data_IF_610662980144
#
_entry.id   IF_610662980144
#
_cell.length_a   1.000
_cell.length_b   1.000
_cell.length_c   1.000
_cell.angle_alpha   90.00
_cell.angle_beta   90.00
_cell.angle_gamma   90.00
#
_symmetry.space_group_name_H-M   'P 1'
#
loop_
_entity.id
_entity.type
_entity.pdbx_description
1 polymer ?
#
# COMPACT_ATOMS: atom_id res chain seq x y z
N UNK A 1 3.02 -16.89 17.08
CA UNK A 1 3.47 -16.02 16.26
C UNK A 1 2.59 -15.29 16.03
N UNK A 2 2.28 -13.42 16.44
CA UNK A 2 1.68 -12.95 16.36
C UNK A 2 0.83 -12.29 14.84
N UNK A 3 -0.43 -12.38 14.64
CA UNK A 3 -1.04 -11.67 13.55
C UNK A 3 -0.08 -11.20 12.44
N UNK A 4 -0.09 -9.90 13.43
CA UNK A 4 0.30 -8.53 12.46
C UNK A 4 1.64 -8.35 12.07
N UNK A 5 2.54 -9.37 12.62
CA UNK A 5 3.87 -10.13 11.88
C UNK A 5 3.88 -10.41 10.64
N UNK A 6 2.30 -10.87 10.44
CA UNK A 6 2.36 -11.65 8.89
C UNK A 6 1.96 -10.65 7.64
N UNK A 7 1.61 -9.19 7.92
CA UNK A 7 1.58 -8.44 7.15
C UNK A 7 3.26 -7.89 6.82
N UNK A 8 3.12 -7.37 5.46
CA UNK A 8 4.55 -6.54 4.95
C UNK A 8 4.34 -5.31 4.97
N UNK A 9 2.82 -4.46 4.91
CA UNK A 9 2.46 -3.49 4.70
C UNK A 9 1.38 -3.25 5.40
N UNK A 10 1.19 -2.03 6.45
CA UNK A 10 -0.20 -2.09 7.59
C UNK A 10 -0.73 -0.50 7.25
N UNK A 11 -1.26 -0.46 6.29
CA UNK A 11 -1.87 1.15 5.77
C UNK A 11 -2.92 1.82 7.03
N UNK A 12 -2.54 2.74 7.85
CA UNK A 12 -3.46 3.29 9.14
C UNK A 12 -4.57 4.15 8.22
N UNK A 13 -6.06 3.64 8.16
CA UNK A 13 -6.73 4.58 7.61
C UNK A 13 -7.03 5.53 9.17
N UNK A 14 -7.00 7.17 8.88
CA UNK A 14 -7.43 7.64 9.74
C UNK A 14 -8.84 8.64 9.74
N UNK A 15 -10.06 8.71 10.00
CA UNK A 15 -11.14 9.53 9.68
C UNK A 15 -10.68 10.80 10.32
N UNK A 16 -9.97 12.02 9.37
CA UNK A 16 -9.31 12.70 9.92
C UNK A 16 -10.08 14.42 9.27
N UNK A 17 -11.41 15.18 10.27
CA UNK A 17 -12.39 16.09 9.40
C UNK A 17 -11.02 16.95 8.64
N UNK A 18 -11.22 17.26 7.33
CA UNK A 18 -10.33 18.05 6.64
C UNK A 18 -11.34 18.68 5.55
N UNK A 19 -12.04 19.85 5.36
CA UNK A 19 -12.91 20.69 4.95
C UNK A 19 -12.71 20.37 3.53
N UNK A 20 -11.67 20.45 2.59
CA UNK A 20 -11.12 20.27 1.63
C UNK A 20 -11.43 18.85 0.70
N UNK A 21 -11.19 17.94 1.57
CA UNK A 21 -10.57 16.65 1.56
C UNK A 21 -12.31 15.47 1.88
N UNK A 22 -13.45 16.43 2.75
CA UNK A 22 -14.35 15.95 3.03
C UNK A 22 -15.54 16.80 1.56
N UNK A 23 -15.34 17.62 1.52
CA UNK A 23 -15.93 18.40 0.38
C UNK A 23 -15.83 17.58 -0.95
N UNK A 24 -14.72 17.47 -1.56
CA UNK A 24 -14.62 16.62 -2.54
C UNK A 24 -14.91 15.15 -2.37
N UNK A 25 -15.17 14.66 -1.44
CA UNK A 25 -15.70 13.37 -1.47
C UNK A 25 -16.96 13.33 -1.50
N UNK A 26 -17.50 14.03 -0.71
CA UNK A 26 -18.99 14.41 -0.46
C UNK A 26 -20.01 15.05 -2.31
N UNK A 27 -18.95 16.16 -3.02
CA UNK A 27 -19.36 16.04 -3.94
C UNK A 27 -19.32 15.09 -5.03
N UNK A 28 -18.24 14.53 -5.01
CA UNK A 28 -18.03 12.91 -5.44
C UNK A 28 -19.23 12.04 -5.56
N UNK A 29 -19.75 11.66 -4.27
CA UNK A 29 -20.78 10.80 -3.56
C UNK A 29 -22.16 11.61 -4.25
N UNK A 30 -22.35 13.14 -4.26
CA UNK A 30 -23.93 13.58 -4.49
C UNK A 30 -23.97 13.67 -5.98
N UNK A 31 -22.49 13.62 -7.34
CA UNK A 31 -22.56 13.74 -8.52
C UNK A 31 -22.49 11.99 -8.81
N UNK A 32 -22.45 11.07 -8.28
CA UNK A 32 -22.43 9.70 -8.91
C UNK A 32 -23.85 9.12 -8.30
N UNK A 33 -24.55 9.67 -7.40
CA UNK A 33 -25.94 9.05 -7.34
C UNK A 33 -26.96 9.94 -8.34
N UNK A 34 -27.00 11.33 -8.25
CA UNK A 34 -27.64 12.44 -9.25
C UNK A 34 -27.37 11.74 -10.73
N UNK A 35 -26.57 11.63 -11.24
CA UNK A 35 -26.06 11.02 -12.17
C UNK A 35 -26.66 9.29 -12.24
N UNK A 36 -27.56 9.08 -11.53
CA UNK A 36 -27.50 7.77 -10.78
C UNK A 36 -28.41 6.97 -12.04
N UNK A 37 -28.01 6.14 -13.01
CA UNK A 37 -28.09 5.12 -13.61
C UNK A 37 -29.18 4.29 -11.94
N UNK A 38 -30.17 3.57 -12.18
CA UNK A 38 -30.92 3.27 -11.42
C UNK A 38 -30.09 2.29 -10.43
N UNK A 39 -30.08 2.25 -9.40
CA UNK A 39 -29.55 0.89 -8.36
C UNK A 39 -29.84 -0.33 -9.22
N UNK A 40 -30.50 -0.28 -10.10
CA UNK A 40 -31.02 -1.67 -10.82
C UNK A 40 -29.93 -1.91 -12.12
N UNK A 41 -29.78 -1.06 -12.28
CA UNK A 41 -28.13 -1.29 -13.45
C UNK A 41 -26.93 -1.18 -13.01
N UNK A 42 -26.49 -0.90 -11.74
CA UNK A 42 -25.24 -0.83 -11.31
C UNK A 42 -25.31 -2.78 -10.71
N UNK A 43 -26.44 -3.19 -10.57
CA UNK A 43 -27.11 -4.63 -9.94
C UNK A 43 -26.59 -5.73 -11.49
N UNK A 44 -27.32 -4.56 -11.83
CA UNK A 44 -27.23 -5.41 -13.45
C UNK A 44 -25.89 -5.39 -14.23
N UNK A 45 -25.51 -4.27 -14.20
CA UNK A 45 -23.78 -4.68 -14.51
C UNK A 45 -23.33 -5.09 -13.29
N UNK A 46 -23.16 -5.67 -12.26
CA UNK A 46 -22.86 -6.93 -11.67
C UNK A 46 -23.48 -8.47 -11.84
N UNK A 47 -24.90 -8.35 -12.11
CA UNK A 47 -25.10 -9.43 -12.36
C UNK A 47 -25.58 -9.51 -13.96
N UNK A 48 -25.29 -8.76 -15.06
CA UNK A 48 -24.67 -9.42 -16.43
C UNK A 48 -23.26 -10.14 -16.34
N UNK A 49 -24.03 -11.53 -16.38
CA UNK A 49 -22.77 -11.91 -17.71
C UNK A 49 -22.14 -11.21 -18.39
N UNK A 50 -21.13 -10.61 -18.52
CA UNK A 50 -20.62 -9.50 -19.52
C UNK A 50 -20.09 -10.37 -20.92
N UNK A 51 -20.44 -11.20 -21.29
CA UNK A 51 -20.14 -12.26 -22.63
C UNK A 51 -20.80 -11.93 -23.76
N UNK A 52 -21.60 -10.89 -23.70
CA UNK A 52 -22.40 -10.66 -24.91
C UNK A 52 -22.41 -9.03 -25.51
N UNK A 53 -21.61 -8.47 -25.34
CA UNK A 53 -21.55 -7.41 -26.10
C UNK A 53 -20.62 -5.89 -25.72
N UNK A 54 -19.76 -6.17 -24.95
CA UNK A 54 -18.76 -5.39 -24.47
C UNK A 54 -17.69 -5.62 -24.09
N UNK A 55 -17.07 -6.88 -24.96
CA UNK A 55 -16.06 -7.84 -24.21
C UNK A 55 -14.64 -7.22 -24.73
N UNK A 56 -14.76 -5.90 -25.78
CA UNK A 56 -13.42 -5.10 -25.91
C UNK A 56 -13.04 -3.73 -25.50
N UNK A 57 -13.92 -3.19 -24.60
CA UNK A 57 -13.83 -1.83 -24.61
C UNK A 57 -12.63 -1.85 -23.05
N UNK A 58 -11.44 -1.10 -24.05
CA UNK A 58 -10.46 -0.74 -22.69
C UNK A 58 -10.87 0.18 -22.00
N UNK A 59 -11.37 1.08 -22.44
CA UNK A 59 -11.67 2.56 -21.32
C UNK A 59 -13.11 2.79 -20.91
N UNK A 60 -13.23 3.43 -20.27
CA UNK A 60 -14.59 4.24 -19.60
C UNK A 60 -14.24 5.60 -18.95
N UNK A 61 -15.39 6.18 -19.53
CA UNK A 61 -15.15 7.42 -18.99
C UNK A 61 -16.11 7.78 -17.45
N UNK A 62 -15.36 8.32 -16.42
CA UNK A 62 -15.69 8.26 -15.18
C UNK A 62 -16.62 9.79 -15.25
N UNK A 63 -17.18 9.70 -13.88
CA UNK A 63 -18.84 10.36 -13.71
C UNK A 63 -18.21 11.96 -13.10
N UNK A 64 -16.71 11.95 -13.35
CA UNK A 64 -15.78 13.50 -13.67
C UNK A 64 -15.01 13.50 -14.89
N UNK A 65 -15.16 12.99 -15.79
CA UNK A 65 -14.79 12.97 -17.02
C UNK A 65 -13.46 12.34 -17.28
N UNK A 66 -12.88 11.58 -16.08
CA UNK A 66 -11.65 11.03 -16.70
C UNK A 66 -12.04 9.58 -17.21
N UNK A 67 -11.30 9.60 -18.24
CA UNK A 67 -10.95 7.90 -18.67
C UNK A 67 -10.07 6.84 -17.62
N UNK A 68 -10.67 5.91 -17.43
CA UNK A 68 -9.81 4.90 -17.13
C UNK A 68 -9.93 3.22 -17.33
N UNK A 69 -9.43 2.81 -17.14
CA UNK A 69 -9.72 0.83 -17.42
C UNK A 69 -10.75 0.32 -16.91
N UNK A 70 -11.63 -0.11 -17.72
CA UNK A 70 -12.94 -0.67 -17.60
C UNK A 70 -12.58 -1.88 -16.45
N UNK A 71 -13.40 -2.52 -16.02
CA UNK A 71 -13.19 -3.07 -14.79
C UNK A 71 -13.04 -5.14 -15.66
N UNK A 72 -13.48 -4.90 -16.85
CA UNK A 72 -13.60 -6.16 -17.04
C UNK A 72 -12.10 -6.14 -18.10
N UNK A 73 -11.49 -5.10 -18.92
CA UNK A 73 -9.97 -5.50 -19.03
C UNK A 73 -9.44 -5.43 -17.74
N UNK A 74 -9.39 -4.50 -16.69
CA UNK A 74 -8.63 -5.02 -15.93
C UNK A 74 -8.61 -5.81 -15.13
N UNK A 75 -9.34 -6.77 -15.36
CA UNK A 75 -9.59 -8.12 -14.90
C UNK A 75 -8.37 -8.90 -15.76
N UNK A 76 -8.72 -8.87 -17.06
CA UNK A 76 -7.92 -9.64 -18.11
C UNK A 76 -6.70 -9.27 -17.38
N UNK A 77 -6.41 -7.87 -17.97
CA UNK A 77 -4.80 -7.88 -17.67
C UNK A 77 -4.38 -8.10 -16.06
N UNK A 78 -4.78 -8.24 -14.89
CA UNK A 78 -4.40 -8.78 -13.64
C UNK A 78 -4.26 -10.13 -14.00
N UNK A 79 -5.07 -11.01 -14.51
CA UNK A 79 -5.39 -12.47 -14.88
C UNK A 79 -3.96 -12.88 -15.61
N UNK A 80 -3.89 -11.83 -16.91
CA UNK A 80 -2.71 -12.35 -17.70
C UNK A 80 -1.37 -12.02 -17.13
N UNK A 81 -0.93 -10.58 -16.28
CA UNK A 81 0.43 -9.81 -15.57
C UNK A 81 0.55 -11.05 -14.72
N UNK A 82 -0.48 -11.85 -13.81
CA UNK A 82 -0.25 -13.07 -12.69
C UNK A 82 0.50 -14.35 -13.75
N UNK A 83 0.08 -14.89 -14.35
CA UNK A 83 0.00 -15.77 -15.09
C UNK A 83 1.42 -16.15 -16.12
N UNK A 84 1.46 -14.79 -16.62
CA UNK A 84 2.88 -14.99 -17.70
C UNK A 84 3.60 -14.47 -17.05
N UNK A 85 3.81 -13.05 -16.39
CA UNK A 85 5.08 -12.56 -16.03
C UNK A 85 5.32 -12.74 -14.83
N UNK A 86 7.06 -13.04 -14.70
CA UNK A 86 7.72 -13.43 -13.44
C UNK A 86 8.73 -12.78 -13.24
N UNK A 87 8.79 -11.54 -12.75
CA UNK A 87 9.96 -10.44 -12.96
C UNK A 87 11.26 -11.02 -11.72
N UNK A 88 12.33 -11.56 -12.14
CA UNK A 88 13.55 -11.51 -11.94
C UNK A 88 14.54 -10.00 -11.21
N UNK A 89 14.85 -9.69 -10.20
CA UNK A 89 15.53 -8.88 -9.99
C UNK A 89 16.82 -8.55 -10.75
N UNK A 90 17.00 -7.77 -11.15
CA UNK A 90 18.64 -7.37 -11.47
C UNK A 90 19.86 -7.33 -10.89
N UNK A 91 20.87 -7.17 -10.75
CA UNK A 91 21.86 -6.14 -10.35
C UNK A 91 21.53 -5.42 -9.70
N UNK A 92 21.23 -4.00 -10.63
CA UNK A 92 21.18 -2.98 -9.74
C UNK A 92 19.73 -2.96 -8.40
N UNK A 93 18.85 -3.32 -9.08
CA UNK A 93 17.08 -3.30 -7.89
C UNK A 93 17.87 -4.34 -6.89
N UNK A 94 18.76 -5.26 -7.25
CA UNK A 94 19.44 -6.10 -5.62
C UNK A 94 20.79 -5.46 -5.01
N UNK A 95 21.22 -4.26 -5.40
CA UNK A 95 21.79 -3.14 -4.66
C UNK A 95 20.81 -2.36 -4.77
N UNK A 96 20.40 -1.85 -4.44
CA UNK A 96 19.39 -0.93 -4.14
C UNK A 96 18.54 -1.84 -2.85
N UNK A 97 18.33 -2.79 -3.29
CA UNK A 97 17.58 -3.07 -1.77
C UNK A 97 18.45 -3.58 -0.66
N UNK A 98 19.39 -4.23 -0.94
CA UNK A 98 20.34 -4.55 0.03
C UNK A 98 21.25 -3.07 0.53
N UNK A 99 21.48 -2.26 -0.30
CA UNK A 99 21.53 -0.42 0.32
C UNK A 99 20.78 -0.14 1.57
N UNK A 100 19.81 -0.03 0.97
CA UNK A 100 18.40 0.08 2.05
C UNK A 100 18.48 -0.41 2.86
N UNK A 101 18.24 -1.90 3.01
CA UNK A 101 18.31 -2.88 4.14
C UNK A 101 19.70 -2.71 5.23
N UNK A 102 20.99 -2.71 4.71
CA UNK A 102 22.06 -2.46 5.37
C UNK A 102 22.24 -1.06 5.94
N UNK A 103 21.84 0.03 5.54
CA UNK A 103 20.99 1.20 5.92
C UNK A 103 20.63 1.26 6.74
N UNK A 104 19.48 0.76 7.08
CA UNK A 104 18.22 1.09 8.53
C UNK A 104 18.88 0.08 9.36
N UNK A 105 19.48 -0.83 9.03
CA UNK A 105 20.18 -2.16 9.81
C UNK A 105 21.32 -1.09 11.06
N UNK A 106 22.21 -0.63 10.66
CA UNK A 106 22.88 0.53 10.61
C UNK A 106 22.68 1.47 11.87
N UNK A 107 21.69 2.24 11.43
CA UNK A 107 20.96 3.79 11.87
C UNK A 107 20.49 3.24 13.47
N UNK A 108 19.84 2.15 13.17
CA UNK A 108 19.20 1.19 14.28
C UNK A 108 19.84 1.46 15.54
N UNK A 109 21.37 0.67 15.44
CA UNK A 109 22.13 0.56 16.24
C UNK A 109 22.72 1.36 16.69
N UNK A 110 23.16 2.56 16.26
CA UNK A 110 23.60 3.93 16.60
C UNK A 110 22.94 4.27 17.63
N UNK A 111 21.72 4.44 17.31
CA UNK A 111 20.67 5.61 18.08
C UNK A 111 20.37 4.16 19.33
N UNK A 112 20.72 3.46 19.44
CA UNK A 112 20.41 2.39 20.66
C UNK A 112 21.60 2.51 21.54
N UNK A 113 22.70 3.20 21.03
CA UNK A 113 24.02 3.00 21.68
C UNK A 113 23.98 4.30 22.06
N UNK A 114 23.05 5.18 22.20
CA UNK A 114 23.30 6.63 22.74
C UNK A 114 22.15 7.65 23.33
N UNK A 115 20.95 6.37 23.33
CA UNK A 115 19.91 7.00 23.89
C UNK A 115 20.44 6.92 26.04
N UNK A 116 19.69 7.97 26.54
CA UNK A 116 19.59 7.49 27.84
C UNK A 116 18.51 6.71 28.09
N UNK A 117 18.13 5.80 28.92
CA UNK A 117 16.65 4.87 29.86
C UNK A 117 15.62 5.96 29.81
N UNK A 118 14.57 6.23 29.37
CA UNK A 118 13.81 7.22 29.37
C UNK A 118 13.00 7.48 28.39
N UNK A 119 13.29 7.70 27.26
CA UNK A 119 12.68 7.93 26.18
C UNK A 119 12.03 6.88 24.88
N UNK A 120 11.07 6.23 25.36
CA UNK A 120 10.70 4.46 24.57
C UNK A 120 10.27 4.95 23.78
N UNK A 121 11.08 5.89 22.64
CA UNK A 121 10.45 5.38 21.24
C UNK A 121 11.24 4.24 20.50
N UNK A 122 10.82 3.04 20.64
CA UNK A 122 11.03 1.64 19.86
C UNK A 122 10.60 1.65 18.46
N UNK A 123 11.97 2.71 18.21
CA UNK A 123 11.72 2.43 16.30
C UNK A 123 11.58 0.79 16.20
N UNK A 124 10.76 0.17 15.39
CA UNK A 124 10.51 -0.95 14.87
C UNK A 124 12.25 -1.45 13.90
N UNK A 125 12.93 -2.28 14.71
CA UNK A 125 13.66 -2.47 13.66
C UNK A 125 13.75 -2.98 12.46
N UNK A 126 14.68 -2.92 11.13
CA UNK A 126 14.26 -3.96 10.35
C UNK A 126 14.73 -4.84 10.23
N UNK A 127 13.56 -5.97 10.13
CA UNK A 127 13.63 -7.49 10.01
C UNK A 127 13.58 -7.85 8.81
N UNK A 128 14.23 -9.46 8.47
CA UNK A 128 14.87 -10.30 7.07
C UNK A 128 13.67 -10.31 6.25
N UNK A 129 12.19 -10.50 7.26
CA UNK A 129 11.12 -10.18 6.36
C UNK A 129 10.84 -8.98 5.89
N UNK A 130 11.37 -7.71 6.33
CA UNK A 130 11.08 -6.67 5.62
C UNK A 130 12.15 -6.38 4.23
N UNK A 131 12.59 -7.41 3.97
CA UNK A 131 13.75 -7.14 2.72
C UNK A 131 13.30 -8.65 1.61
N UNK A 132 12.17 -9.47 2.22
CA UNK A 132 11.23 -10.33 1.43
C UNK A 132 10.30 -9.16 1.13
N UNK A 133 9.66 -8.62 1.63
CA UNK A 133 8.42 -7.55 1.15
C UNK A 133 9.14 -6.39 0.45
N UNK A 134 10.15 -6.13 0.45
CA UNK A 134 10.61 -4.94 -0.29
C UNK A 134 10.93 -5.90 -1.82
N UNK A 135 11.75 -7.38 -2.23
CA UNK A 135 11.42 -7.93 -3.15
C UNK A 135 10.10 -8.07 -3.72
N UNK A 136 9.37 -8.76 -3.08
CA UNK A 136 7.51 -9.07 -3.18
C UNK A 136 6.81 -7.32 -4.25
N UNK A 137 7.71 -6.43 -3.27
CA UNK A 137 7.25 -4.96 -3.76
C UNK A 137 7.70 -5.09 -5.50
N UNK A 138 9.16 -4.90 -5.20
CA UNK A 138 9.77 -4.53 -6.59
C UNK A 138 9.45 -5.64 -7.56
N UNK A 139 8.93 -6.75 -7.98
CA UNK A 139 8.49 -7.88 -8.34
C UNK A 139 6.91 -7.31 -8.92
N UNK A 140 6.37 -6.73 -8.05
CA UNK A 140 4.67 -6.40 -8.19
C UNK A 140 5.14 -5.78 -9.07
N UNK A 141 5.75 -4.32 -9.00
CA UNK A 141 5.63 -3.02 -9.34
C UNK A 141 6.09 -3.62 -11.20
N UNK A 142 7.32 -4.04 -11.30
CA UNK A 142 7.90 -4.80 -12.37
C UNK A 142 6.89 -5.38 -13.32
N UNK A 143 5.98 -6.40 -12.85
CA UNK A 143 5.11 -7.00 -13.31
C UNK A 143 3.65 -6.14 -13.53
N UNK A 144 3.70 -5.16 -12.83
CA UNK A 144 2.44 -3.92 -13.40
C UNK A 144 2.62 -3.81 -14.77
N UNK A 145 4.00 -4.00 -15.28
CA UNK A 145 4.47 -3.08 -16.19
C UNK A 145 4.62 -3.98 -17.36
N UNK A 146 4.46 -5.93 -16.66
CA UNK A 146 4.54 -6.35 -17.64
C UNK A 146 6.48 -6.72 -17.97
N UNK A 147 6.75 -6.36 -17.13
CA UNK A 147 8.24 -6.83 -17.42
C UNK A 147 9.02 -8.03 -16.55
N UNK A 148 9.85 -9.00 -17.24
CA UNK A 148 9.93 -9.66 -16.98
C UNK A 148 11.99 -10.07 -15.79
N UNK A 149 12.23 -8.37 -15.93
CA UNK A 149 12.91 -8.08 -15.31
C UNK A 149 12.52 -6.74 -14.45
N UNK A 150 13.40 -6.80 -13.36
CA UNK A 150 13.23 -5.75 -12.33
C UNK A 150 14.10 -5.32 -12.29
N UNK A 151 13.64 -3.72 -12.43
CA UNK A 151 15.57 -2.37 -12.26
C UNK A 151 14.64 -1.90 -10.77
N UNK A 152 16.00 -0.86 -11.36
CA UNK A 152 16.63 -0.01 -10.30
C UNK A 152 15.40 0.67 -9.70
N UNK A 153 14.38 1.24 -10.80
CA UNK A 153 13.04 1.97 -10.77
C UNK A 153 12.12 1.03 -10.13
N UNK A 154 12.02 0.34 -10.47
CA UNK A 154 10.90 -0.92 -9.33
C UNK A 154 11.19 -1.05 -7.92
N UNK A 155 12.45 -0.89 -6.88
CA UNK A 155 13.26 -1.08 -6.36
C UNK A 155 13.02 0.02 -5.69
N UNK A 156 13.24 1.41 -6.05
CA UNK A 156 12.79 2.87 -5.69
C UNK A 156 11.16 3.03 -5.07
N UNK A 157 10.89 2.41 -6.45
CA UNK A 157 9.31 2.78 -6.10
C UNK A 157 8.38 1.75 -5.20
N UNK A 158 9.72 0.50 -4.73
CA UNK A 158 8.93 -0.32 -3.75
C UNK A 158 9.56 0.42 -2.04
N UNK A 159 10.86 0.89 -2.16
CA UNK A 159 11.33 1.23 -1.12
C UNK A 159 10.49 2.57 -0.87
N UNK A 160 9.73 3.68 -1.52
CA UNK A 160 9.48 4.79 -1.34
C UNK A 160 7.99 4.39 -0.68
N UNK A 161 7.47 3.35 -0.80
CA UNK A 161 5.76 2.55 -0.73
C UNK A 161 6.03 1.82 0.75
N UNK A 162 7.69 1.42 0.80
CA UNK A 162 7.63 0.77 2.36
C UNK A 162 8.29 1.76 3.22
N UNK A 163 8.80 3.23 2.83
CA UNK A 163 9.29 4.37 3.80
C UNK A 163 7.90 5.00 4.33
N UNK A 164 7.13 4.76 3.01
CA UNK A 164 5.69 5.63 3.57
C UNK A 164 4.84 4.84 4.48
N UNK A 165 4.80 3.86 4.18
CA UNK A 165 4.11 2.83 5.27
C UNK A 165 5.17 3.12 7.03
N UNK A 166 6.22 3.10 7.24
CA UNK A 166 7.04 2.71 8.39
C UNK A 166 6.27 4.57 8.67
N UNK A 167 7.05 5.67 7.99
CA UNK A 167 6.90 7.13 8.91
C UNK A 167 5.53 7.38 9.17
N UNK A 168 4.28 7.23 8.08
CA UNK A 168 3.34 7.85 8.07
C UNK A 168 2.75 7.15 9.42
N UNK A 169 2.93 5.62 9.32
CA UNK A 169 2.41 4.81 10.19
C UNK A 169 2.35 5.50 11.85
N UNK A 170 3.36 6.37 11.69
CA UNK A 170 4.28 7.15 13.00
C UNK A 170 3.94 5.92 14.62
N UNK A 171 4.07 5.01 14.14
CA UNK A 171 4.09 3.81 15.21
C UNK A 171 5.65 4.00 15.55
N UNK A 172 5.62 4.57 17.06
CA UNK A 172 6.95 4.69 17.86
C UNK A 172 6.83 3.20 18.55
N UNK A 173 5.73 1.81 18.75
CA UNK A 173 5.97 1.01 19.05
C UNK A 173 5.85 -0.02 18.72
N UNK A 174 6.03 -1.37 18.60
CA UNK A 174 5.47 -2.54 18.42
C UNK A 174 3.69 -3.25 18.90
N UNK A 175 3.35 -2.73 20.28
CA UNK A 175 2.88 -2.57 20.94
C UNK A 175 1.66 -1.99 20.70
N UNK A 176 1.65 -0.81 19.66
CA UNK A 176 0.92 0.57 19.25
C UNK A 176 0.11 -0.86 17.58
N UNK A 177 0.86 -1.15 17.15
CA UNK A 177 0.32 -2.05 15.97
C UNK A 177 -1.21 -2.85 16.38
N UNK A 178 -0.61 -3.36 17.94
CA UNK A 178 -1.39 -4.20 18.20
C UNK A 178 -2.69 -3.48 19.16
N UNK A 179 -2.03 -2.78 19.19
CA UNK A 179 -3.47 -2.37 20.22
C UNK A 179 -4.25 -0.88 19.77
N UNK A 180 -3.71 -0.14 18.90
CA UNK A 180 -4.43 0.37 17.86
C UNK A 180 -4.12 1.96 19.21
N UNK A 181 -3.67 1.79 20.24
CA UNK A 181 -3.17 2.87 21.27
C UNK A 181 -1.89 3.63 21.41
N UNK A 182 -1.31 4.72 21.29
CA UNK A 182 -0.27 5.02 21.74
C UNK A 182 0.61 4.86 22.36
N UNK A 183 1.61 4.79 22.70
CA UNK A 183 2.27 4.63 23.54
C UNK A 183 2.40 5.75 24.80
N UNK A 184 2.27 6.75 24.38
CA UNK A 184 2.02 7.74 25.13
C UNK A 184 0.68 7.56 26.14
N UNK A 185 -0.31 7.12 25.07
CA UNK A 185 -1.74 7.05 26.03
C UNK A 185 -1.52 5.44 26.56
N UNK A 186 -1.27 4.92 26.39
CA UNK A 186 -0.95 3.45 27.72
C UNK A 186 0.10 4.23 28.76
N UNK A 187 0.79 4.84 28.69
CA UNK A 187 2.08 5.69 29.98
C UNK A 187 1.18 6.13 30.79
N UNK A 188 0.14 7.33 30.02
CA UNK A 188 -1.03 8.19 30.74
C UNK A 188 -1.54 7.42 31.87
N UNK A 189 -2.32 6.58 31.16
CA UNK A 189 -3.35 5.06 31.84
C UNK A 189 -2.89 4.14 33.07
N UNK A 190 -1.37 4.46 33.05
CA UNK A 190 -0.95 3.30 33.62
C UNK A 190 -0.35 3.88 35.09
N UNK A 191 -0.55 5.40 34.47
CA UNK A 191 0.49 6.58 35.99
C UNK A 191 -1.13 7.11 36.79
N UNK A 192 -2.29 6.65 36.19
CA UNK A 192 -3.76 6.92 37.43
C UNK A 192 -3.71 5.58 37.55
#
# INVERSE_FOLDING_TARGET
>A
PPLASRFDIIWMIRDEIRVEDDERIARHMLMTRTKGVSESKIEEFLELNPTEGQEDQIFATGVDGIEHLTLEFLRKFIAYAKRNIHPDLNEDATARLLGYYTEERQSFRKEDSGRQMGEEAQVIPITPRALEALIRLTEAHARMHLREVATAEDADVALAVFRHWREESGIEDESELYSGVSARVRNANAAS
#
